data_IF_531019066938
#
_entry.id   IF_531019066938
#
_cell.length_a   1.000
_cell.length_b   1.000
_cell.length_c   1.000
_cell.angle_alpha   90.00
_cell.angle_beta   90.00
_cell.angle_gamma   90.00
#
_symmetry.space_group_name_H-M   'P 1'
#
loop_
_entity.id
_entity.type
_entity.pdbx_description
1 polymer ?
#
# COMPACT_ATOMS: atom_id res chain seq x y z
N UNK A 1 -18.33 12.30 17.63
CA UNK A 1 -16.64 12.99 17.77
C UNK A 1 -15.30 12.88 16.65
N UNK A 2 -14.97 13.62 15.60
CA UNK A 2 -14.76 14.06 14.09
C UNK A 2 -13.12 13.39 14.61
N UNK A 3 -12.49 12.54 13.67
CA UNK A 3 -11.22 12.06 13.90
C UNK A 3 -10.52 12.83 13.66
N UNK A 4 -10.00 13.95 13.07
CA UNK A 4 -9.42 14.95 12.52
C UNK A 4 -9.16 16.04 13.93
N UNK A 5 -10.01 16.11 14.38
CA UNK A 5 -9.80 17.12 15.98
C UNK A 5 -9.28 16.55 17.00
N UNK A 6 -9.50 15.45 17.21
CA UNK A 6 -8.63 14.24 17.80
C UNK A 6 -6.76 14.34 17.76
N UNK A 7 -6.50 14.17 16.11
CA UNK A 7 -5.45 14.44 15.97
C UNK A 7 -4.60 15.77 16.25
N UNK A 8 -5.85 16.99 15.69
CA UNK A 8 -4.97 18.12 16.48
C UNK A 8 -4.46 18.60 17.37
N UNK A 9 -5.51 18.08 18.70
CA UNK A 9 -5.31 18.07 19.71
C UNK A 9 -4.58 17.09 20.48
N UNK A 10 -4.03 16.22 19.99
CA UNK A 10 -3.08 15.33 20.27
C UNK A 10 -1.57 16.08 20.13
N UNK A 11 -1.40 16.57 18.69
CA UNK A 11 -0.56 16.93 18.28
C UNK A 11 0.12 18.43 18.77
N UNK A 12 -0.66 19.18 19.37
CA UNK A 12 -0.50 20.60 19.46
C UNK A 12 -0.55 20.63 21.09
N UNK A 13 -1.25 19.75 22.08
CA UNK A 13 -1.86 19.90 23.59
C UNK A 13 -1.13 18.78 24.61
N UNK A 14 -1.47 17.35 23.66
CA UNK A 14 -1.31 16.15 24.10
C UNK A 14 0.19 15.45 24.30
N UNK A 15 0.61 15.75 23.38
CA UNK A 15 1.53 15.05 22.77
C UNK A 15 3.55 15.46 22.85
N UNK A 16 3.04 16.80 23.18
CA UNK A 16 4.39 17.69 23.07
C UNK A 16 5.32 17.83 21.86
N UNK A 17 4.92 17.51 21.23
CA UNK A 17 5.05 17.05 19.79
C UNK A 17 6.24 18.06 19.19
N UNK A 18 5.68 19.73 19.67
CA UNK A 18 6.86 21.31 19.27
C UNK A 18 7.86 20.66 20.59
N UNK A 19 8.26 19.81 21.52
CA UNK A 19 9.48 20.29 22.32
C UNK A 19 10.08 18.58 22.00
N UNK A 20 9.51 17.97 21.30
CA UNK A 20 10.13 16.80 20.58
C UNK A 20 11.37 17.45 19.76
N UNK A 21 13.08 16.78 20.44
CA UNK A 21 13.74 16.90 19.36
C UNK A 21 13.90 16.23 18.01
N UNK A 22 13.46 17.51 16.84
CA UNK A 22 13.23 16.81 15.76
C UNK A 22 14.94 16.61 15.48
N UNK A 23 15.10 15.11 15.31
CA UNK A 23 16.18 14.72 14.56
C UNK A 23 16.12 15.17 13.48
N UNK A 24 16.87 16.27 13.09
CA UNK A 24 16.46 17.13 12.07
C UNK A 24 17.86 16.19 11.33
N UNK A 25 17.12 15.52 10.33
CA UNK A 25 18.06 15.00 8.87
C UNK A 25 18.51 13.71 9.71
N UNK A 26 17.83 12.60 10.28
CA UNK A 26 18.46 11.47 10.16
C UNK A 26 18.03 10.90 8.43
N UNK A 27 18.56 10.42 7.70
CA UNK A 27 18.07 10.04 6.09
C UNK A 27 18.24 8.46 6.80
N UNK A 28 18.09 8.00 8.11
CA UNK A 28 17.77 6.35 7.82
C UNK A 28 17.87 6.33 9.52
N UNK A 29 16.90 5.40 10.39
CA UNK A 29 16.74 4.99 11.22
C UNK A 29 17.09 3.47 11.49
N UNK A 30 17.76 2.73 12.23
CA UNK A 30 18.36 1.11 12.19
C UNK A 30 18.01 0.47 13.59
N UNK A 31 17.45 -0.71 13.31
CA UNK A 31 17.04 -1.07 14.85
C UNK A 31 17.71 -2.52 15.06
N UNK A 32 19.32 -2.58 14.94
CA UNK A 32 20.01 -4.14 15.10
C UNK A 32 19.46 -5.27 15.61
N UNK A 33 19.03 -4.74 16.66
CA UNK A 33 18.26 -5.81 17.70
C UNK A 33 16.78 -6.34 17.50
N UNK A 34 16.16 -5.72 16.34
CA UNK A 34 15.18 -6.30 15.45
C UNK A 34 15.04 -7.19 14.71
N UNK A 35 16.28 -7.54 13.93
CA UNK A 35 16.69 -8.02 12.99
C UNK A 35 16.00 -9.77 13.36
N UNK A 36 15.01 -10.07 12.44
CA UNK A 36 14.70 -11.30 12.54
C UNK A 36 15.19 -12.60 11.06
N UNK A 37 14.48 -13.79 11.15
CA UNK A 37 14.57 -14.60 10.17
C UNK A 37 13.52 -14.01 9.14
N UNK A 38 11.92 -13.59 9.65
CA UNK A 38 11.36 -13.27 8.23
C UNK A 38 11.00 -11.60 8.50
N UNK A 39 11.37 -11.08 7.53
CA UNK A 39 11.09 -9.97 7.49
C UNK A 39 10.47 -9.50 6.51
N UNK A 40 9.86 -7.84 6.45
CA UNK A 40 9.14 -7.53 5.03
C UNK A 40 9.63 -5.93 4.55
N UNK A 41 9.94 -5.30 3.39
CA UNK A 41 10.23 -4.37 3.22
C UNK A 41 9.06 -3.63 2.14
N UNK A 42 8.78 -2.66 2.45
CA UNK A 42 7.39 -1.77 1.82
C UNK A 42 7.51 -0.75 2.05
N UNK A 43 7.29 0.27 1.10
CA UNK A 43 7.24 1.72 0.51
C UNK A 43 6.23 2.70 0.85
N UNK A 44 6.26 3.50 1.78
CA UNK A 44 5.00 3.95 2.25
C UNK A 44 5.31 5.64 2.24
N UNK A 45 4.50 6.64 1.59
CA UNK A 45 4.46 7.78 1.88
C UNK A 45 4.04 8.45 3.30
N UNK A 46 4.64 9.24 3.70
CA UNK A 46 4.10 10.53 4.62
C UNK A 46 3.28 11.72 4.46
N UNK A 47 2.90 11.97 5.55
CA UNK A 47 1.94 13.04 4.90
C UNK A 47 2.72 14.59 4.06
N UNK A 48 3.66 14.44 4.11
CA UNK A 48 4.55 15.57 3.34
C UNK A 48 4.76 15.52 2.03
N UNK A 49 4.53 14.24 1.76
CA UNK A 49 4.92 13.51 -0.11
C UNK A 49 6.24 12.88 0.26
N UNK A 50 7.15 12.79 1.37
CA UNK A 50 8.16 11.81 1.75
C UNK A 50 8.12 10.32 1.50
N UNK A 51 8.58 9.72 0.58
CA UNK A 51 8.59 8.35 0.45
C UNK A 51 9.22 7.62 1.63
N UNK A 52 9.04 6.57 2.33
CA UNK A 52 10.13 5.97 3.05
C UNK A 52 10.25 4.55 2.63
N UNK A 53 11.48 3.94 2.17
CA UNK A 53 11.35 2.47 2.38
C UNK A 53 11.40 1.91 4.71
N UNK A 54 10.43 1.01 4.36
CA UNK A 54 10.58 0.61 5.88
C UNK A 54 10.44 -0.88 5.75
N UNK A 55 11.36 -1.20 7.09
CA UNK A 55 11.94 -2.96 7.20
C UNK A 55 11.39 -3.20 8.15
N UNK A 56 10.52 -4.39 8.21
CA UNK A 56 9.74 -4.69 9.34
C UNK A 56 10.24 -6.77 9.84
N UNK A 57 10.26 -6.48 11.10
CA UNK A 57 10.60 -8.46 11.63
C UNK A 57 8.44 -8.64 11.51
N UNK A 58 8.37 -9.75 10.81
CA UNK A 58 7.02 -10.07 10.74
C UNK A 58 7.29 -10.54 12.12
N UNK A 59 8.18 -11.10 13.08
CA UNK A 59 7.84 -12.19 14.18
C UNK A 59 7.56 -10.86 15.48
N UNK A 60 7.36 -9.74 15.04
CA UNK A 60 7.00 -8.81 16.01
C UNK A 60 5.46 -8.27 16.00
N UNK A 61 4.88 -8.87 14.85
CA UNK A 61 3.67 -8.80 14.86
C UNK A 61 2.86 -7.57 15.16
N UNK A 62 3.53 -6.53 14.59
CA UNK A 62 3.02 -5.15 14.78
C UNK A 62 3.39 -4.38 16.28
N UNK A 63 4.04 -5.18 17.11
CA UNK A 63 3.97 -4.31 18.11
C UNK A 63 5.50 -4.36 18.50
N UNK A 64 6.09 -3.74 19.78
CA UNK A 64 7.48 -3.37 19.89
C UNK A 64 8.29 -4.46 19.57
N UNK A 65 9.97 -3.90 18.66
CA UNK A 65 10.31 -4.96 17.90
C UNK A 65 10.13 -5.02 16.63
N UNK A 66 9.06 -4.65 15.90
CA UNK A 66 8.43 -5.09 14.66
C UNK A 66 9.51 -3.98 13.47
N UNK A 67 9.75 -2.89 13.88
CA UNK A 67 10.57 -1.72 12.96
C UNK A 67 12.05 -2.07 13.10
N UNK A 68 12.63 -2.62 11.97
CA UNK A 68 13.80 -3.26 11.86
C UNK A 68 14.69 -1.81 11.32
N UNK A 69 14.24 -1.26 10.11
CA UNK A 69 14.62 0.39 9.48
C UNK A 69 13.69 0.99 8.89
N UNK A 70 14.34 2.06 8.88
CA UNK A 70 13.03 2.88 8.16
C UNK A 70 14.31 4.16 7.50
N UNK A 71 13.83 4.10 6.37
CA UNK A 71 14.73 4.84 5.24
C UNK A 71 14.27 6.45 4.75
N UNK A 72 14.60 7.52 4.56
CA UNK A 72 13.61 8.34 3.72
C UNK A 72 14.47 7.95 2.37
N UNK A 73 13.38 7.82 1.59
CA UNK A 73 13.38 7.89 0.11
C UNK A 73 13.49 6.54 -0.37
N UNK A 74 13.42 6.52 -1.74
CA UNK A 74 13.24 4.81 -2.50
C UNK A 74 14.24 4.60 -3.46
N UNK A 75 15.29 4.98 -3.69
CA UNK A 75 16.32 5.43 -4.40
C UNK A 75 17.50 3.78 -4.23
N UNK A 76 16.91 2.86 -4.88
CA UNK A 76 18.03 1.35 -4.51
C UNK A 76 19.24 1.43 -3.95
N UNK A 77 20.36 2.78 -4.23
CA UNK A 77 21.35 3.16 -4.04
C UNK A 77 21.37 3.11 -2.29
N UNK A 78 20.70 4.67 -2.25
CA UNK A 78 20.55 5.35 -0.28
C UNK A 78 19.99 4.18 0.49
N UNK A 79 18.71 2.98 -0.17
CA UNK A 79 18.58 1.80 0.81
C UNK A 79 19.35 1.01 0.71
N UNK A 80 19.69 0.42 -0.06
CA UNK A 80 20.90 -0.46 0.38
C UNK A 80 22.48 0.29 0.91
N UNK A 81 22.70 0.78 0.49
CA UNK A 81 23.75 2.01 1.64
C UNK A 81 23.20 1.34 3.98
N UNK A 82 21.81 2.30 3.52
CA UNK A 82 21.56 2.40 4.99
C UNK A 82 21.50 1.19 5.40
N UNK A 83 20.93 -0.36 4.67
CA UNK A 83 21.04 -1.40 4.98
C UNK A 83 22.38 -2.31 4.87
N UNK A 84 23.42 -1.90 4.39
CA UNK A 84 24.48 -2.28 4.78
C UNK A 84 25.70 -1.97 6.13
N UNK A 85 24.97 -1.07 6.66
CA UNK A 85 25.33 -0.74 8.18
C UNK A 85 24.77 -1.73 8.75
N UNK A 86 23.73 -2.54 8.78
CA UNK A 86 23.47 -3.86 9.52
C UNK A 86 24.43 -4.63 9.56
N UNK A 87 24.80 -5.81 10.91
CA UNK A 87 26.32 -6.38 10.96
C UNK A 87 26.26 -8.01 9.73
N UNK A 88 26.98 -7.77 8.76
CA UNK A 88 26.63 -8.52 7.75
C UNK A 88 26.08 -10.15 8.48
N UNK A 89 26.62 -10.41 9.67
CA UNK A 89 26.40 -11.94 10.59
C UNK A 89 24.78 -11.77 10.35
N UNK A 90 24.31 -10.83 11.07
CA UNK A 90 22.78 -10.52 11.19
C UNK A 90 22.03 -10.44 10.02
N UNK A 91 22.53 -9.89 8.80
CA UNK A 91 21.78 -10.19 7.55
C UNK A 91 21.82 -11.24 6.98
N UNK A 92 22.85 -12.48 7.36
CA UNK A 92 22.71 -13.61 6.53
C UNK A 92 22.20 -14.35 7.01
N UNK A 93 22.07 -14.11 8.61
CA UNK A 93 20.38 -14.75 9.55
C UNK A 93 19.06 -14.65 8.77
N UNK A 94 18.94 -13.82 8.00
CA UNK A 94 17.43 -13.97 7.80
C UNK A 94 17.28 -14.65 6.46
N UNK A 95 15.65 -15.54 6.59
CA UNK A 95 15.42 -16.38 5.48
C UNK A 95 14.72 -16.00 4.52
N UNK A 96 13.69 -15.46 5.03
CA UNK A 96 12.34 -14.88 4.27
C UNK A 96 12.40 -13.23 4.15
N UNK A 97 12.36 -12.76 2.61
CA UNK A 97 11.84 -11.38 2.44
C UNK A 97 10.53 -11.24 1.96
N UNK A 98 9.23 -10.52 2.77
CA UNK A 98 8.50 -10.40 1.58
C UNK A 98 8.49 -9.00 1.12
N UNK A 99 8.27 -8.43 -0.26
CA UNK A 99 8.55 -7.15 -0.70
C UNK A 99 7.07 -7.61 -1.68
N UNK A 100 6.82 -6.67 -2.25
CA UNK A 100 5.47 -5.88 -3.23
C UNK A 100 6.59 -6.16 -4.88
N UNK A 101 5.96 -6.01 -6.11
CA UNK A 101 6.41 -6.46 -7.16
C UNK A 101 7.13 -5.56 -7.43
N UNK A 102 7.66 -4.75 -6.94
CA UNK A 102 8.97 -3.41 -7.41
C UNK A 102 10.15 -4.06 -7.76
N UNK A 103 10.15 -4.03 -8.84
CA UNK A 103 12.00 -4.23 -9.27
C UNK A 103 12.67 -3.84 -8.50
N UNK A 104 12.59 -2.11 -7.65
CA UNK A 104 13.55 -1.84 -6.79
C UNK A 104 13.79 -2.11 -5.68
N UNK A 105 12.90 -2.58 -5.37
CA UNK A 105 12.45 -3.26 -3.63
C UNK A 105 13.22 -4.73 -3.91
N UNK A 106 13.18 -5.60 -4.69
CA UNK A 106 13.86 -6.82 -5.51
C UNK A 106 14.93 -6.82 -5.19
N UNK A 107 15.92 -5.88 -6.06
CA UNK A 107 16.83 -5.55 -5.88
C UNK A 107 17.54 -4.72 -4.23
N UNK A 108 16.95 -4.35 -4.49
CA UNK A 108 17.46 -3.85 -2.17
C UNK A 108 17.46 -4.81 -1.63
N UNK A 109 16.19 -5.90 -1.83
CA UNK A 109 16.47 -7.06 -1.32
C UNK A 109 17.35 -8.11 -1.90
N UNK A 110 17.78 -7.89 -2.65
CA UNK A 110 19.11 -9.22 -3.35
C UNK A 110 20.47 -8.95 -2.49
N UNK A 111 20.44 -7.32 -2.82
CA UNK A 111 21.68 -6.65 -2.26
C UNK A 111 21.82 -6.73 -0.71
N UNK A 112 20.83 -6.12 -0.15
CA UNK A 112 21.25 -6.41 1.28
C UNK A 112 21.23 -7.97 1.78
N UNK A 113 20.17 -8.20 1.49
CA UNK A 113 19.90 -9.91 1.75
C UNK A 113 20.24 -10.95 1.59
N UNK A 114 21.39 -11.51 0.13
CA UNK A 114 21.69 -12.30 -0.07
C UNK A 114 21.58 -13.46 -0.22
N UNK A 115 21.31 -14.34 1.23
CA UNK A 115 20.81 -15.48 1.68
C UNK A 115 19.09 -15.57 1.75
N UNK A 116 18.45 -14.58 1.59
CA UNK A 116 17.12 -14.72 1.90
C UNK A 116 16.25 -15.15 0.40
N UNK A 117 15.05 -15.95 0.85
CA UNK A 117 14.57 -15.96 -0.16
C UNK A 117 13.29 -15.22 -0.07
N UNK A 118 12.77 -14.86 -1.64
CA UNK A 118 12.33 -13.32 -1.72
C UNK A 118 10.55 -14.13 -2.22
N UNK A 119 9.78 -13.50 -1.73
CA UNK A 119 8.67 -14.03 -1.51
C UNK A 119 7.28 -12.36 -2.19
N UNK A 120 6.70 -12.78 -3.17
CA UNK A 120 6.11 -11.83 -3.52
C UNK A 120 4.69 -11.66 -2.30
N UNK A 121 4.55 -10.09 -2.09
CA UNK A 121 3.45 -10.04 -0.90
C UNK A 121 1.91 -10.27 -1.54
N UNK A 122 1.28 -11.08 -1.18
CA UNK A 122 -0.09 -11.92 -1.51
C UNK A 122 -1.30 -10.46 -1.45
N UNK A 123 -1.02 -9.53 -0.71
CA UNK A 123 -1.91 -8.72 -0.96
C UNK A 123 -2.21 -7.41 -1.78
N UNK A 124 -0.44 -7.68 -2.32
CA UNK A 124 -0.34 -6.55 -3.73
C UNK A 124 -0.51 -7.49 -4.95
N UNK A 125 -0.47 -8.44 -4.99
CA UNK A 125 -0.97 -9.67 -5.72
C UNK A 125 -2.44 -9.77 -6.11
N UNK A 126 -3.02 -9.91 -5.19
CA UNK A 126 -4.15 -9.94 -4.97
C UNK A 126 -5.32 -8.72 -5.68
N UNK A 127 -4.41 -6.71 -4.75
CA UNK A 127 -5.20 -5.92 -5.59
C UNK A 127 -4.85 -5.92 -6.74
N UNK A 128 -3.81 -6.29 -7.44
CA UNK A 128 -3.40 -6.45 -9.00
C UNK A 128 -4.90 -7.29 -9.55
N UNK A 129 -4.97 -8.30 -9.34
CA UNK A 129 -6.36 -8.56 -9.76
C UNK A 129 -7.60 -8.22 -10.18
N UNK A 130 -7.44 -7.81 -8.77
CA UNK A 130 -8.70 -7.34 -8.02
C UNK A 130 -8.90 -5.96 -8.98
N UNK A 131 -8.25 -4.91 -9.60
CA UNK A 131 -7.76 -4.16 -10.20
C UNK A 131 -8.35 -4.12 -11.70
N UNK A 132 -7.62 -5.67 -12.44
CA UNK A 132 -8.25 -6.20 -13.72
C UNK A 132 -9.09 -6.29 -13.65
N UNK A 133 -9.80 -6.99 -12.58
CA UNK A 133 -11.29 -7.37 -12.82
C UNK A 133 -12.27 -6.10 -12.66
N UNK A 134 -11.66 -5.23 -11.94
CA UNK A 134 -12.54 -4.04 -11.93
C UNK A 134 -12.80 -3.37 -13.32
N UNK A 135 -11.67 -3.08 -13.90
CA UNK A 135 -11.27 -2.34 -15.55
C UNK A 135 -12.36 -2.90 -16.66
N UNK A 136 -12.31 -4.43 -16.20
CA UNK A 136 -12.99 -5.52 -17.09
C UNK A 136 -14.79 -4.98 -16.91
N UNK A 137 -14.94 -5.05 -15.54
CA UNK A 137 -16.15 -4.93 -15.37
C UNK A 137 -16.97 -3.19 -15.30
N UNK A 138 -15.83 -2.45 -15.48
CA UNK A 138 -16.32 -0.99 -16.04
C UNK A 138 -16.47 -1.35 -17.51
N UNK A 139 -15.52 -1.99 -18.26
CA UNK A 139 -15.59 -1.70 -19.45
C UNK A 139 -17.06 -2.74 -20.18
N UNK A 140 -17.31 -3.60 -19.72
CA UNK A 140 -18.73 -4.32 -19.79
C UNK A 140 -20.16 -3.34 -19.35
N UNK A 141 -19.39 -2.18 -18.80
CA UNK A 141 -21.08 -1.45 -17.48
C UNK A 141 -21.10 -0.22 -18.70
N UNK A 142 -19.87 0.37 -19.55
CA UNK A 142 -20.21 0.95 -20.68
C UNK A 142 -20.72 0.66 -21.38
N UNK A 143 -20.48 -0.58 -21.96
CA UNK A 143 -20.92 -1.20 -23.10
C UNK A 143 -22.22 -1.67 -22.91
N UNK A 144 -22.99 -2.02 -21.81
CA UNK A 144 -24.20 -2.37 -21.54
C UNK A 144 -25.16 -1.29 -22.04
N UNK A 145 -24.46 0.36 -21.41
CA UNK A 145 -24.86 1.73 -21.18
C UNK A 145 -24.81 1.77 -22.76
N UNK A 146 -23.80 1.93 -23.66
CA UNK A 146 -24.09 2.19 -24.83
C UNK A 146 -24.99 1.84 -25.98
N UNK A 147 -24.97 0.16 -25.83
CA UNK A 147 -25.98 -0.28 -26.70
C UNK A 147 -27.46 -0.14 -25.91
N UNK A 148 -27.68 0.10 -24.57
CA UNK A 148 -28.99 -0.17 -24.21
C UNK A 148 -29.56 2.04 -25.06
N UNK A 149 -28.38 2.91 -25.07
CA UNK A 149 -28.73 3.97 -25.17
C UNK A 149 -29.12 3.91 -26.87
N UNK A 150 -28.22 2.93 -27.52
CA UNK A 150 -28.55 2.15 -29.28
C UNK A 150 -29.75 1.93 -29.07
N UNK A 151 -30.21 1.25 -28.64
CA UNK A 151 -31.42 0.46 -28.73
C UNK A 151 -32.41 1.53 -28.54
N UNK A 152 -32.58 2.32 -27.23
CA UNK A 152 -33.40 3.86 -27.18
C UNK A 152 -33.75 4.39 -28.22
N UNK A 153 -32.61 4.73 -28.66
CA UNK A 153 -32.44 5.61 -30.03
C UNK A 153 -32.93 5.27 -31.33
N UNK A 154 -32.65 3.95 -31.96
CA UNK A 154 -32.92 3.04 -32.54
C UNK A 154 -34.76 2.91 -32.64
N UNK A 155 -34.98 2.53 -31.45
CA UNK A 155 -36.56 2.78 -31.20
C UNK A 155 -36.70 1.29 -30.88
N UNK A 156 -35.88 0.56 -31.28
CA UNK A 156 -36.39 -1.22 -30.45
C UNK A 156 -36.72 -1.31 -29.06
N UNK A 157 -36.30 -0.26 -28.05
CA UNK A 157 -37.02 -0.50 -26.76
C UNK A 157 -37.23 1.14 -26.66
N UNK A 158 -38.56 0.88 -26.01
CA UNK A 158 -39.53 1.94 -25.38
C UNK A 158 -39.73 2.05 -24.11
N UNK A 159 -38.37 1.99 -22.85
CA UNK A 159 -38.53 2.12 -21.49
C UNK A 159 -38.57 3.54 -21.36
N UNK A 160 -39.04 4.40 -20.50
CA UNK A 160 -39.35 5.36 -19.72
C UNK A 160 -38.77 5.51 -18.52
N UNK A 161 -37.60 5.98 -18.05
CA UNK A 161 -37.68 5.80 -16.74
C UNK A 161 -38.60 6.41 -15.61
N UNK A 162 -39.55 5.45 -14.96
CA UNK A 162 -39.77 6.42 -13.61
C UNK A 162 -39.53 7.75 -13.04
N UNK A 163 -40.13 8.84 -12.89
CA UNK A 163 -39.17 9.69 -12.21
C UNK A 163 -39.20 9.80 -10.65
N UNK A 164 -37.42 10.10 -10.28
CA UNK A 164 -37.01 9.76 -9.33
C UNK A 164 -36.30 8.24 -9.28
N UNK A 165 -36.64 7.26 -10.06
CA UNK A 165 -35.15 6.15 -9.79
C UNK A 165 -33.87 6.32 -9.83
N UNK A 166 -33.06 6.18 -9.41
CA UNK A 166 -31.03 5.94 -9.81
C UNK A 166 -31.44 4.91 -10.78
N UNK A 167 -30.81 4.70 -11.89
CA UNK A 167 -29.86 3.37 -12.61
C UNK A 167 -30.15 2.41 -12.15
N UNK A 168 -29.66 2.10 -11.02
CA UNK A 168 -29.23 0.98 -9.89
C UNK A 168 -30.24 -0.03 -9.14
N UNK A 169 -31.41 1.08 -8.84
CA UNK A 169 -32.82 0.35 -7.99
C UNK A 169 -33.97 -0.91 -8.44
N UNK A 170 -33.80 -0.59 -9.63
CA UNK A 170 -34.91 -1.33 -10.86
C UNK A 170 -35.21 -2.56 -10.50
N UNK A 171 -36.19 -3.21 -9.81
CA UNK A 171 -36.77 -4.76 -9.84
C UNK A 171 -37.42 -4.32 -10.85
N UNK A 172 -37.10 -5.31 -12.37
CA UNK A 172 -37.67 -4.96 -13.02
C UNK A 172 -39.40 -6.17 -13.30
N UNK A 173 -39.97 -5.46 -13.59
CA UNK A 173 -41.08 -6.48 -13.85
C UNK A 173 -41.33 -5.90 -15.70
N UNK A 174 -41.03 -7.48 -16.26
CA UNK A 174 -41.45 -7.29 -18.01
C UNK A 174 -43.39 -6.77 -18.17
N UNK A 175 -43.82 -5.73 -19.13
CA UNK A 175 -44.63 -5.40 -19.65
C UNK A 175 -44.80 -6.46 -20.72
N UNK A 176 -45.58 -7.75 -20.80
CA UNK A 176 -46.33 -8.07 -21.78
C UNK A 176 -47.06 -7.54 -23.39
#
# INVERSE_FOLDING_TARGET
MNGTNLGYQYKEYISDFRSWEKLHSTTYILYKKNLGANLSIDETCLSQGELYTIVTNKAGHGRQGTLVAMIRGTKSEEVIDALEKLPRSLRLKVKEITLDLSPTMRLIAEKAFPRATLVADRFHVQRLMNDAVSDLRVDYRWQAIQCFKFLQLSGLILIKPRRGDSPWTSSYTSIS
#
